data_IF_265103486831
#
_entry.id   IF_265103486831
#
_cell.length_a   1.000
_cell.length_b   1.000
_cell.length_c   1.000
_cell.angle_alpha   90.00
_cell.angle_beta   90.00
_cell.angle_gamma   90.00
#
_symmetry.space_group_name_H-M   'P 1'
#
loop_
_entity.id
_entity.type
_entity.pdbx_description
1 polymer ?
#
# COMPACT_ATOMS: atom_id res chain seq x y z
N UNK A 1 -14.42 -8.42 39.09
CA UNK A 1 -12.77 -8.51 39.53
C UNK A 1 -12.05 -9.52 38.85
N UNK A 2 -10.68 -9.65 38.46
CA UNK A 2 -10.27 -10.47 37.76
C UNK A 2 -8.83 -11.02 39.10
N UNK A 3 -8.55 -11.65 39.12
CA UNK A 3 -7.07 -12.01 40.31
C UNK A 3 -6.29 -11.49 39.80
N UNK A 4 -5.57 -10.61 40.94
CA UNK A 4 -3.78 -10.62 40.26
C UNK A 4 -3.04 -11.52 39.36
N UNK A 5 -3.28 -12.72 40.12
CA UNK A 5 -2.43 -13.81 39.53
C UNK A 5 -3.23 -14.49 38.31
N UNK A 6 -4.35 -13.97 38.04
CA UNK A 6 -4.75 -14.02 36.33
C UNK A 6 -4.25 -12.90 35.59
N UNK A 7 -4.27 -11.57 36.23
CA UNK A 7 -3.41 -10.77 35.10
C UNK A 7 -2.41 -10.71 34.88
N UNK A 8 -1.46 -11.37 35.69
CA UNK A 8 0.04 -11.59 35.42
C UNK A 8 0.30 -13.01 35.00
N UNK A 9 -0.64 -13.42 34.93
CA UNK A 9 -0.35 -14.97 33.62
C UNK A 9 -1.04 -14.33 32.41
N UNK A 10 -2.07 -13.54 32.01
CA UNK A 10 -1.98 -12.61 30.86
C UNK A 10 -1.10 -11.93 30.50
N UNK A 11 -1.02 -10.99 30.96
CA UNK A 11 0.43 -10.28 30.79
C UNK A 11 1.51 -11.06 30.15
N UNK A 12 2.24 -12.34 30.87
CA UNK A 12 2.84 -13.02 30.63
C UNK A 12 2.68 -13.97 29.05
N UNK A 13 1.40 -14.47 28.96
CA UNK A 13 0.95 -14.49 27.61
C UNK A 13 1.03 -13.75 26.64
N UNK A 14 0.56 -12.26 26.71
CA UNK A 14 1.05 -11.35 25.53
C UNK A 14 2.43 -11.32 25.51
N UNK A 15 3.24 -11.14 26.56
CA UNK A 15 4.42 -11.19 26.02
C UNK A 15 4.93 -12.62 25.58
N UNK A 16 4.64 -13.67 25.53
CA UNK A 16 5.71 -14.94 24.61
C UNK A 16 4.56 -14.93 23.02
N UNK A 17 3.50 -14.29 23.10
CA UNK A 17 2.34 -14.26 22.02
C UNK A 17 3.73 -12.90 20.92
N UNK A 18 4.00 -11.68 21.91
CA UNK A 18 4.59 -11.10 20.72
C UNK A 18 5.89 -11.40 20.47
N UNK A 19 6.91 -11.81 21.66
CA UNK A 19 8.54 -12.77 21.34
C UNK A 19 8.20 -13.49 20.37
N UNK A 20 6.86 -14.63 20.40
CA UNK A 20 6.96 -15.57 18.88
C UNK A 20 6.97 -14.93 17.73
N UNK A 21 5.86 -14.05 17.74
CA UNK A 21 5.60 -13.66 16.66
C UNK A 21 6.56 -12.55 15.44
N UNK A 22 7.13 -11.86 16.62
CA UNK A 22 8.39 -11.09 16.39
C UNK A 22 9.71 -12.31 15.42
N UNK A 23 9.54 -12.79 16.47
CA UNK A 23 10.66 -14.15 15.99
C UNK A 23 10.56 -14.90 14.59
N UNK A 24 9.01 -15.11 14.62
CA UNK A 24 8.88 -15.52 13.10
C UNK A 24 9.24 -14.81 11.84
N UNK A 25 8.59 -13.11 12.45
CA UNK A 25 8.77 -12.30 10.93
C UNK A 25 9.98 -12.18 10.91
N UNK A 26 11.14 -11.80 11.94
CA UNK A 26 12.53 -11.81 11.72
C UNK A 26 12.71 -13.11 10.81
N UNK A 27 13.12 -14.14 11.35
CA UNK A 27 13.12 -15.37 10.52
C UNK A 27 12.85 -15.45 8.91
N UNK A 28 11.32 -14.87 9.12
CA UNK A 28 10.80 -15.14 7.33
C UNK A 28 11.55 -14.25 6.81
N UNK A 29 11.40 -12.52 6.89
CA UNK A 29 12.26 -11.40 6.47
C UNK A 29 13.80 -12.16 6.31
N UNK A 30 14.23 -12.36 7.33
CA UNK A 30 15.85 -13.04 6.43
C UNK A 30 16.23 -14.38 5.99
N UNK A 31 15.11 -14.85 6.15
CA UNK A 31 15.04 -16.29 4.91
C UNK A 31 14.79 -15.62 3.64
N UNK A 32 14.21 -14.40 3.06
CA UNK A 32 13.77 -14.13 2.11
C UNK A 32 14.72 -12.70 1.74
N UNK A 33 15.66 -12.79 2.37
CA UNK A 33 16.58 -11.21 2.16
C UNK A 33 16.96 -11.00 0.82
N UNK A 34 17.02 -11.81 -0.15
CA UNK A 34 16.78 -11.22 -1.48
C UNK A 34 15.93 -10.42 -2.13
N UNK A 35 14.58 -11.19 -1.86
CA UNK A 35 13.48 -10.56 -2.05
C UNK A 35 13.59 -9.26 -1.46
N UNK A 36 13.38 -8.87 -0.09
CA UNK A 36 13.54 -8.15 0.95
C UNK A 36 14.62 -6.84 0.55
N UNK A 37 15.65 -6.94 -0.33
CA UNK A 37 16.68 -6.35 -0.73
C UNK A 37 16.29 -5.51 -2.42
N UNK A 38 15.64 -6.69 -3.29
CA UNK A 38 14.53 -6.19 -4.76
C UNK A 38 13.51 -5.11 -4.24
N UNK A 39 12.77 -5.03 -3.25
CA UNK A 39 12.12 -4.72 -3.09
C UNK A 39 12.23 -3.22 -2.47
N UNK A 40 13.05 -3.19 -1.74
CA UNK A 40 13.84 -2.11 -1.27
C UNK A 40 14.68 -1.17 -2.77
N UNK A 41 15.37 -1.97 -2.89
CA UNK A 41 16.43 -1.35 -4.39
C UNK A 41 14.99 -0.32 -5.53
N UNK A 42 14.19 -1.41 -5.55
CA UNK A 42 12.93 -0.59 -6.39
C UNK A 42 12.25 0.43 -5.82
N UNK A 43 12.10 0.23 -4.86
CA UNK A 43 11.25 1.44 -4.06
C UNK A 43 12.39 2.82 -3.83
N UNK A 44 13.65 2.44 -4.00
CA UNK A 44 14.71 3.69 -3.94
C UNK A 44 14.28 4.48 -5.43
N UNK A 45 14.21 3.32 -6.86
CA UNK A 45 14.54 3.89 -7.99
C UNK A 45 12.77 4.89 -8.58
N UNK A 46 11.71 4.16 -7.57
CA UNK A 46 10.81 4.14 -8.11
C UNK A 46 9.85 4.80 -6.94
N UNK A 47 9.93 4.97 -5.94
CA UNK A 47 9.49 5.61 -4.46
C UNK A 47 8.21 4.24 -4.43
N UNK A 48 6.82 4.05 -5.14
CA UNK A 48 6.17 3.37 -4.98
C UNK A 48 5.92 1.82 -5.44
N UNK A 49 5.40 0.81 -5.06
CA UNK A 49 5.39 -0.31 -6.03
C UNK A 49 3.69 -1.13 -5.88
N UNK A 50 3.28 -1.07 -7.12
CA UNK A 50 1.66 -1.82 -7.51
C UNK A 50 1.68 -3.83 -6.72
N UNK A 51 0.97 -4.01 -6.82
CA UNK A 51 0.65 -5.67 -6.42
C UNK A 51 1.30 -6.49 -7.46
N UNK A 52 1.32 -5.96 -8.42
CA UNK A 52 1.78 -6.50 -9.78
C UNK A 52 3.43 -6.96 -9.90
N UNK A 53 3.78 -5.61 -9.18
CA UNK A 53 5.64 -5.49 -8.90
C UNK A 53 5.67 -6.43 -7.73
N UNK A 54 5.21 -6.17 -6.86
CA UNK A 54 5.49 -7.19 -5.61
C UNK A 54 5.28 -8.35 -6.20
N UNK A 55 4.22 -9.10 -6.71
CA UNK A 55 4.38 -10.63 -6.76
C UNK A 55 5.67 -11.10 -7.86
N UNK A 56 5.97 -9.85 -8.78
CA UNK A 56 6.93 -10.61 -9.25
C UNK A 56 8.42 -10.66 -8.52
N UNK A 57 8.51 -10.15 -7.39
CA UNK A 57 9.81 -10.40 -6.42
C UNK A 57 9.41 -11.21 -5.69
N UNK A 58 8.17 -11.40 -5.10
CA UNK A 58 7.72 -13.03 -4.90
C UNK A 58 8.06 -14.00 -5.43
N UNK A 59 7.91 -13.93 -6.95
CA UNK A 59 8.13 -15.02 -8.01
C UNK A 59 9.75 -15.07 -7.49
N UNK A 60 10.67 -14.44 -7.47
CA UNK A 60 12.07 -14.00 -7.44
C UNK A 60 12.56 -13.22 -9.20
N UNK A 61 11.36 -12.95 -9.63
CA UNK A 61 11.46 -12.45 -10.38
C UNK A 61 11.95 -10.79 -9.81
N UNK A 62 12.56 -9.55 -11.46
CA UNK A 62 12.47 -8.57 -10.97
C UNK A 62 11.37 -7.96 -11.34
N UNK A 63 11.37 -6.67 -10.71
CA UNK A 63 9.89 -5.95 -10.79
C UNK A 63 9.81 -5.59 -11.56
N UNK A 64 8.57 -5.28 -12.61
CA UNK A 64 7.87 -4.75 -13.59
C UNK A 64 8.60 -3.27 -13.84
N UNK A 65 8.83 -1.80 -14.56
CA UNK A 65 8.41 -0.73 -14.57
C UNK A 65 6.97 -0.13 -14.20
N UNK A 66 6.94 1.28 -13.69
CA UNK A 66 5.57 1.31 -12.63
C UNK A 66 4.75 1.57 -14.10
N UNK A 67 3.23 1.54 -14.18
CA UNK A 67 2.21 1.73 -15.17
C UNK A 67 2.26 3.49 -15.29
N UNK A 68 2.20 4.34 -15.96
CA UNK A 68 1.39 5.06 -16.17
C UNK A 68 0.93 6.33 -15.53
N UNK A 69 0.49 7.00 -14.56
CA UNK A 69 -0.37 7.49 -13.85
C UNK A 69 -1.19 8.14 -14.58
N UNK A 70 -2.72 7.45 -14.98
CA UNK A 70 -3.64 7.57 -15.49
C UNK A 70 -4.24 8.83 -14.71
N UNK A 71 -3.58 10.29 -14.49
CA UNK A 71 -4.46 11.74 -13.71
C UNK A 71 -5.06 11.78 -15.63
N UNK A 72 -6.85 12.13 -14.72
CA UNK A 72 -7.54 11.85 -16.12
C UNK A 72 -6.84 13.71 -16.36
N UNK A 73 -6.95 13.89 -17.61
CA UNK A 73 -6.70 14.71 -18.23
C UNK A 73 -8.05 16.10 -18.59
N UNK A 74 -7.73 16.95 -17.39
CA UNK A 74 -8.34 18.41 -17.40
C UNK A 74 -8.91 18.59 -18.64
N UNK A 75 -9.99 18.90 -18.73
CA UNK A 75 -10.35 18.52 -20.64
C UNK A 75 -10.56 20.25 -20.78
N UNK A 76 -9.66 20.40 -22.12
CA UNK A 76 -8.87 21.41 -22.16
C UNK A 76 -10.26 22.17 -22.85
N UNK A 77 -10.93 23.16 -22.33
CA UNK A 77 -12.22 23.73 -22.46
C UNK A 77 -11.14 25.19 -23.08
N UNK A 78 -10.88 25.32 -24.72
CA UNK A 78 -10.20 26.47 -25.26
C UNK A 78 -11.40 26.87 -26.38
N UNK A 79 -11.23 27.71 -27.06
CA UNK A 79 -12.56 28.74 -27.55
C UNK A 79 -13.07 28.56 -28.52
N UNK A 80 -14.16 28.31 -28.75
CA UNK A 80 -15.13 28.39 -29.98
C UNK A 80 -16.46 28.63 -29.42
N UNK A 81 -16.44 30.17 -30.03
CA UNK A 81 -17.77 31.20 -29.84
C UNK A 81 -18.84 30.78 -31.22
N UNK A 82 -20.28 30.53 -30.47
CA UNK A 82 -20.73 30.61 -31.03
C UNK A 82 -22.37 30.19 -29.86
N UNK A 83 -23.37 31.40 -30.25
CA UNK A 83 -24.59 31.61 -29.34
C UNK A 83 -25.84 30.69 -30.00
N UNK A 84 -26.30 29.87 -28.58
CA UNK A 84 -27.49 29.11 -29.00
C UNK A 84 -27.29 28.37 -27.37
N UNK A 85 -28.14 28.12 -26.89
CA UNK A 85 -28.99 28.71 -26.12
C UNK A 85 -29.32 28.46 -24.39
N UNK A 86 -29.98 29.49 -23.94
CA UNK A 86 -30.04 30.38 -22.66
C UNK A 86 -30.81 28.74 -21.60
N UNK A 87 -30.46 28.59 -20.79
CA UNK A 87 -31.29 27.90 -19.82
C UNK A 87 -32.26 28.91 -18.60
N UNK A 88 -33.19 29.13 -19.39
CA UNK A 88 -34.39 30.20 -18.99
C UNK A 88 -34.49 29.58 -17.22
N UNK A 89 -34.03 29.87 -16.21
CA UNK A 89 -34.12 29.67 -14.53
C UNK A 89 -35.93 29.48 -14.67
N UNK A 90 -36.72 28.70 -13.90
CA UNK A 90 -37.75 28.89 -13.46
C UNK A 90 -37.48 28.12 -11.94
N UNK A 91 -37.97 29.42 -11.18
CA UNK A 91 -38.30 29.61 -9.66
C UNK A 91 -39.48 29.08 -9.36
N UNK A 92 -39.80 28.55 -8.10
CA UNK A 92 -40.62 28.00 -7.40
C UNK A 92 -42.82 28.71 -8.10
#
# INVERSE_FOLDING_TARGET
>A
NVSEATMQKVDQEIKRIIDEQYGLARKLIEANRDKVEMMAKALLEWETLDTDQVEDVMQGRPPRPPKPSSTPANPTFGPNAGPEAAPTASPA
#
